data_IF_268542118578
#
_entry.id   IF_268542118578
#
_cell.length_a   1.000
_cell.length_b   1.000
_cell.length_c   1.000
_cell.angle_alpha   90.00
_cell.angle_beta   90.00
_cell.angle_gamma   90.00
#
_symmetry.space_group_name_H-M   'P 1'
#
loop_
_entity.id
_entity.type
_entity.pdbx_description
1 polymer ?
#
# COMPACT_ATOMS: atom_id res chain seq x y z
N UNK A 1 8.44 2.36 -12.40
CA UNK A 1 8.06 2.59 -13.46
C UNK A 1 6.84 2.27 -13.37
N UNK A 2 5.76 1.03 -13.35
CA UNK A 2 4.56 0.28 -13.54
C UNK A 2 3.93 1.38 -12.77
N UNK A 3 4.12 1.14 -11.40
CA UNK A 3 3.08 2.01 -10.52
C UNK A 3 3.18 3.72 -11.02
N UNK A 4 3.85 3.91 -11.21
CA UNK A 4 3.55 5.12 -11.81
C UNK A 4 2.53 5.86 -12.78
N UNK A 5 2.82 4.84 -14.07
CA UNK A 5 2.10 4.53 -15.25
C UNK A 5 0.20 4.04 -14.63
N UNK A 6 0.53 3.44 -14.02
CA UNK A 6 -0.77 2.48 -12.97
C UNK A 6 -1.35 3.97 -12.85
N UNK A 7 -0.88 4.74 -11.79
CA UNK A 7 -1.52 6.12 -11.05
C UNK A 7 -2.35 6.87 -12.41
N UNK A 8 -0.86 7.24 -12.90
CA UNK A 8 -1.30 8.37 -14.35
C UNK A 8 -2.58 8.15 -14.95
N UNK A 9 -2.81 6.69 -14.76
CA UNK A 9 -3.94 5.62 -15.88
C UNK A 9 -5.41 5.90 -14.79
N UNK A 10 -5.20 5.62 -13.65
CA UNK A 10 -6.31 6.28 -12.98
C UNK A 10 -6.75 7.33 -12.99
N UNK A 11 -5.90 8.74 -13.03
CA UNK A 11 -5.83 9.84 -12.90
C UNK A 11 -6.56 9.86 -14.36
N UNK A 12 -6.02 9.74 -15.51
CA UNK A 12 -7.15 10.06 -17.04
C UNK A 12 -8.01 9.39 -17.14
N UNK A 13 -8.47 8.40 -16.73
CA UNK A 13 -9.53 7.73 -16.25
C UNK A 13 -10.95 8.45 -15.55
N UNK A 14 -10.57 8.86 -14.31
CA UNK A 14 -10.97 9.92 -13.45
C UNK A 14 -11.53 11.03 -14.41
N UNK A 15 -10.98 11.50 -14.87
CA UNK A 15 -10.70 13.20 -15.88
C UNK A 15 -11.93 12.61 -16.79
N UNK A 16 -11.38 11.60 -17.20
CA UNK A 16 -13.11 11.49 -18.51
C UNK A 16 -14.15 11.10 -17.97
N UNK A 17 -14.60 10.18 -16.84
CA UNK A 17 -15.23 10.18 -16.13
C UNK A 17 -16.38 11.76 -15.33
N UNK A 18 -15.60 11.66 -14.42
CA UNK A 18 -15.96 12.95 -14.03
C UNK A 18 -15.24 13.74 -13.45
N UNK A 19 -14.24 15.11 -13.85
CA UNK A 19 -13.71 15.25 -12.85
C UNK A 19 -13.62 15.74 -11.85
N UNK A 20 -14.77 16.88 -11.64
CA UNK A 20 -14.91 17.44 -10.39
C UNK A 20 -15.49 16.60 -9.23
N UNK A 21 -16.73 15.34 -9.63
CA UNK A 21 -16.71 14.74 -8.49
C UNK A 21 -15.96 13.66 -7.44
N UNK A 22 -14.45 13.69 -8.98
CA UNK A 22 -13.10 12.51 -8.84
C UNK A 22 -12.34 13.64 -8.61
N UNK A 23 -12.19 14.59 -8.26
CA UNK A 23 -10.81 15.89 -8.31
C UNK A 23 -9.56 15.46 -6.75
N UNK A 24 -10.41 14.61 -6.37
CA UNK A 24 -9.07 14.66 -4.82
C UNK A 24 -8.72 13.31 -5.71
N UNK A 25 -9.25 12.21 -6.04
CA UNK A 25 -8.55 10.95 -6.41
C UNK A 25 -7.81 11.42 -7.49
N UNK A 26 -7.90 12.18 -8.67
CA UNK A 26 -7.23 12.69 -9.10
C UNK A 26 -6.03 13.58 -8.87
N UNK A 27 -6.23 13.94 -8.36
CA UNK A 27 -4.72 15.11 -7.28
C UNK A 27 -3.96 14.10 -6.48
N UNK A 28 -4.62 12.88 -5.74
CA UNK A 28 -4.00 11.86 -5.23
C UNK A 28 -3.17 11.11 -6.13
N UNK A 29 -3.74 10.64 -7.13
CA UNK A 29 -3.43 9.90 -7.66
C UNK A 29 -1.55 10.77 -9.11
N UNK A 30 -1.94 11.83 -9.37
CA UNK A 30 -1.09 12.43 -9.49
C UNK A 30 -0.04 12.97 -8.70
N UNK A 31 -0.24 13.36 -7.63
CA UNK A 31 0.77 13.12 -6.58
C UNK A 31 1.56 11.90 -6.75
N UNK A 32 1.20 10.91 -6.33
CA UNK A 32 1.44 9.44 -6.42
C UNK A 32 2.72 9.32 -7.56
N UNK A 33 2.08 9.45 -9.03
CA UNK A 33 2.71 9.42 -9.97
C UNK A 33 3.72 10.27 -9.45
N UNK A 34 3.97 11.68 -9.41
CA UNK A 34 4.95 12.50 -8.77
C UNK A 34 5.94 11.85 -8.77
N UNK A 35 5.66 11.51 -7.32
CA UNK A 35 6.69 11.22 -5.65
C UNK A 35 7.29 9.41 -6.40
N UNK A 36 6.61 9.08 -7.21
CA UNK A 36 7.44 7.56 -8.01
C UNK A 36 8.19 8.12 -8.88
N UNK A 37 8.16 9.25 -9.67
CA UNK A 37 9.01 10.00 -10.94
C UNK A 37 10.21 10.28 -10.08
N UNK A 38 10.18 10.88 -8.68
CA UNK A 38 11.11 12.14 -8.11
C UNK A 38 12.22 10.92 -7.08
N UNK A 39 11.37 9.75 -6.32
CA UNK A 39 12.36 8.92 -5.68
C UNK A 39 13.08 7.66 -6.94
N UNK A 40 12.56 7.54 -8.41
CA UNK A 40 13.24 7.10 -9.16
C UNK A 40 14.37 7.31 -9.65
N UNK A 41 14.06 9.05 -9.98
CA UNK A 41 15.20 9.80 -10.33
C UNK A 41 16.49 9.79 -9.46
N UNK A 42 16.33 9.92 -7.97
CA UNK A 42 17.19 9.75 -7.05
C UNK A 42 17.83 8.60 -6.98
N UNK A 43 17.30 7.51 -7.14
CA UNK A 43 17.74 6.44 -7.06
C UNK A 43 18.80 6.30 -8.49
N UNK A 44 18.09 6.62 -9.22
CA UNK A 44 19.52 6.26 -10.38
C UNK A 44 20.23 7.54 -10.73
N UNK A 45 20.16 8.43 -9.80
CA UNK A 45 21.15 9.44 -9.42
C UNK A 45 22.26 8.58 -8.45
N UNK A 46 22.06 8.02 -7.73
CA UNK A 46 22.45 7.32 -6.55
C UNK A 46 23.32 6.21 -7.37
N UNK A 47 23.18 5.54 -8.19
CA UNK A 47 23.60 4.01 -8.77
C UNK A 47 24.38 4.34 -9.76
N UNK A 48 24.42 5.52 -10.81
CA UNK A 48 25.28 5.68 -11.52
C UNK A 48 25.06 7.44 -12.01
N UNK A 49 25.77 8.61 -11.27
CA UNK A 49 26.15 9.90 -11.52
C UNK A 49 26.11 10.34 -12.88
N UNK A 50 26.22 9.71 -13.95
CA UNK A 50 26.50 10.49 -15.07
C UNK A 50 25.16 9.70 -16.06
N UNK A 51 24.32 9.28 -15.74
CA UNK A 51 22.93 9.33 -17.02
C UNK A 51 22.31 10.05 -16.96
N UNK A 52 23.06 11.32 -17.79
CA UNK A 52 22.35 12.54 -18.21
C UNK A 52 21.04 12.52 -18.68
N UNK A 53 20.81 11.51 -19.82
CA UNK A 53 19.91 10.73 -20.50
C UNK A 53 19.15 10.71 -19.78
N UNK A 54 19.16 9.77 -19.04
CA UNK A 54 18.16 8.96 -17.91
C UNK A 54 17.20 10.33 -16.78
N UNK A 55 18.15 10.58 -16.46
CA UNK A 55 18.05 12.19 -15.54
C UNK A 55 17.32 13.25 -16.50
N UNK A 56 17.24 13.49 -17.47
CA UNK A 56 16.80 15.07 -18.49
C UNK A 56 15.12 14.00 -18.84
N UNK A 57 15.23 13.04 -19.32
CA UNK A 57 13.92 11.93 -19.54
C UNK A 57 12.84 12.35 -18.23
N UNK A 58 13.50 11.92 -16.86
CA UNK A 58 12.90 11.79 -15.74
C UNK A 58 12.22 13.47 -15.34
N UNK A 59 13.47 14.17 -15.79
CA UNK A 59 12.63 15.81 -15.04
C UNK A 59 11.92 16.70 -16.20
N UNK A 60 11.27 15.45 -17.42
CA UNK A 60 10.73 16.43 -18.35
C UNK A 60 9.50 15.41 -17.72
N UNK A 61 9.31 14.10 -17.22
CA UNK A 61 8.09 13.37 -16.54
C UNK A 61 7.42 14.22 -15.69
N UNK A 62 8.67 14.17 -14.62
CA UNK A 62 8.35 14.90 -13.19
C UNK A 62 7.39 16.48 -13.64
N UNK A 63 8.07 17.12 -14.84
CA UNK A 63 7.42 18.29 -15.09
C UNK A 63 5.60 18.19 -16.05
N UNK A 64 6.10 17.09 -16.38
CA UNK A 64 4.41 16.86 -17.00
C UNK A 64 3.58 16.78 -16.02
N UNK A 65 4.03 15.48 -15.08
CA UNK A 65 3.26 15.22 -13.93
C UNK A 65 2.55 16.78 -12.61
N UNK A 66 3.91 17.21 -12.83
CA UNK A 66 3.49 18.47 -11.74
C UNK A 66 2.66 19.48 -12.43
N UNK A 67 3.03 19.73 -13.71
CA UNK A 67 2.17 20.61 -14.70
C UNK A 67 0.49 20.12 -14.18
N UNK A 68 0.11 18.83 -14.65
CA UNK A 68 -1.16 18.22 -14.89
C UNK A 68 -1.76 18.16 -13.56
N UNK A 69 -0.76 17.66 -12.64
CA UNK A 69 -1.42 18.24 -11.13
C UNK A 69 -1.62 19.54 -10.58
N UNK A 70 -0.88 20.48 -11.43
CA UNK A 70 -1.29 22.12 -11.09
C UNK A 70 -2.85 22.85 -11.92
N UNK A 71 -2.69 21.32 -12.96
CA UNK A 71 -3.90 21.87 -13.71
C UNK A 71 -5.35 21.30 -13.08
N UNK A 72 -5.38 19.94 -12.40
CA UNK A 72 -6.28 19.39 -11.22
C UNK A 72 -6.60 20.34 -9.98
N UNK A 73 -5.45 20.61 -9.43
CA UNK A 73 -5.52 21.75 -8.45
C UNK A 73 -6.97 22.97 -8.93
N UNK A 74 -7.41 23.21 -10.65
CA UNK A 74 -7.68 24.34 -10.30
C UNK A 74 -9.18 23.70 -10.64
N UNK A 75 -9.46 22.31 -10.55
CA UNK A 75 -10.75 21.61 -10.76
C UNK A 75 -11.85 22.10 -9.76
N UNK A 76 -12.85 23.06 -10.17
CA UNK A 76 -13.67 23.08 -8.99
C UNK A 76 -14.31 22.02 -8.29
N UNK A 77 -14.15 22.13 -6.94
CA UNK A 77 -15.15 20.91 -6.04
C UNK A 77 -16.76 20.42 -6.43
N UNK A 78 -16.64 19.65 -6.37
CA UNK A 78 -18.48 19.71 -6.63
C UNK A 78 -18.55 19.40 -5.28
N UNK A 79 -19.31 20.56 -4.70
CA UNK A 79 -20.30 20.77 -3.27
C UNK A 79 -21.59 19.32 -2.89
N UNK A 80 -21.93 19.09 -4.23
CA UNK A 80 -23.16 18.53 -4.19
C UNK A 80 -23.12 17.50 -3.91
N UNK A 81 -22.28 16.66 -2.76
CA UNK A 81 -22.33 15.57 -2.32
C UNK A 81 -23.77 15.36 -0.91
N UNK A 82 -24.44 15.53 -1.45
CA UNK A 82 -25.73 15.43 -0.04
C UNK A 82 -25.08 14.52 1.05
N UNK A 83 -25.14 14.83 2.54
CA UNK A 83 -24.98 13.87 3.18
C UNK A 83 -25.65 12.81 3.37
N UNK A 84 -25.72 11.65 2.78
CA UNK A 84 -26.30 10.59 2.51
C UNK A 84 -26.07 9.25 3.60
N UNK A 85 -26.78 9.32 4.51
CA UNK A 85 -26.80 8.36 6.02
C UNK A 85 -25.64 8.74 6.34
N UNK A 86 -25.63 9.65 7.36
CA UNK A 86 -25.07 9.96 8.96
C UNK A 86 -25.36 8.36 10.00
N UNK A 87 -24.37 7.35 9.55
CA UNK A 87 -23.99 6.60 10.90
C UNK A 87 -23.11 7.60 11.82
N UNK A 88 -22.88 7.38 12.83
CA UNK A 88 -21.95 8.33 13.86
C UNK A 88 -20.94 7.82 14.18
N UNK A 89 -19.57 7.82 13.19
CA UNK A 89 -18.43 7.18 12.93
C UNK A 89 -17.48 7.99 12.03
N UNK A 90 -17.11 9.03 12.53
CA UNK A 90 -15.87 9.71 12.05
C UNK A 90 -14.92 8.74 11.97
N UNK A 91 -14.56 7.59 12.73
CA UNK A 91 -13.96 6.44 12.57
C UNK A 91 -13.05 5.86 10.73
N UNK A 92 -13.71 5.85 10.29
CA UNK A 92 -13.52 5.51 9.20
C UNK A 92 -13.68 6.52 7.68
N UNK A 93 -13.00 6.69 6.36
CA UNK A 93 -12.80 6.87 5.39
C UNK A 93 -14.56 7.04 4.36
N UNK A 94 -14.78 7.97 3.99
CA UNK A 94 -15.76 7.82 3.29
C UNK A 94 -15.41 6.74 2.21
N UNK A 95 -14.77 6.32 1.45
CA UNK A 95 -14.05 5.30 0.35
C UNK A 95 -14.48 3.97 0.59
N UNK A 96 -14.32 3.64 2.26
CA UNK A 96 -14.63 2.29 2.76
C UNK A 96 -16.05 1.79 2.74
N UNK A 97 -15.62 0.59 2.29
CA UNK A 97 -17.15 0.17 1.79
C UNK A 97 -17.45 -0.63 3.56
N UNK A 98 -19.28 -0.62 3.28
CA UNK A 98 -19.77 -0.87 4.47
C UNK A 98 -19.40 -2.56 5.02
N UNK A 99 -19.32 -3.33 3.92
CA UNK A 99 -18.24 -4.63 3.85
C UNK A 99 -16.94 -4.37 4.73
N UNK A 100 -16.20 -3.74 4.15
CA UNK A 100 -14.91 -3.40 4.96
C UNK A 100 -14.93 -2.69 6.55
N UNK A 101 -16.14 -1.49 6.72
CA UNK A 101 -16.32 -1.07 8.33
C UNK A 101 -16.21 -2.44 8.72
N UNK A 102 -17.33 -3.40 8.23
CA UNK A 102 -17.85 -4.57 9.39
C UNK A 102 -16.63 -5.53 9.23
N UNK A 103 -15.76 -5.55 8.53
CA UNK A 103 -14.74 -6.50 8.37
C UNK A 103 -13.55 -6.01 9.06
N UNK A 104 -13.13 -4.63 9.85
CA UNK A 104 -12.45 -4.26 10.37
C UNK A 104 -13.08 -3.92 11.86
N UNK A 105 -14.46 -3.85 12.04
CA UNK A 105 -14.89 -4.00 13.27
C UNK A 105 -15.64 -5.23 13.93
N UNK A 106 -15.78 -6.42 13.35
CA UNK A 106 -16.25 -7.81 13.67
C UNK A 106 -15.00 -8.54 14.56
N UNK A 107 -15.23 -9.21 15.61
CA UNK A 107 -14.62 -9.77 15.80
C UNK A 107 -14.73 -11.66 15.68
N UNK A 108 -15.85 -11.63 14.79
CA UNK A 108 -15.78 -12.99 14.00
C UNK A 108 -15.25 -12.93 12.52
N UNK A 109 -14.24 -13.34 12.09
CA UNK A 109 -13.39 -13.30 10.64
C UNK A 109 -13.95 -14.45 9.72
N UNK A 110 -14.73 -14.15 8.83
CA UNK A 110 -14.90 -15.22 7.50
C UNK A 110 -13.66 -14.93 6.52
N UNK A 111 -12.82 -16.40 6.49
CA UNK A 111 -11.63 -16.20 5.99
C UNK A 111 -11.40 -17.25 4.68
N UNK A 112 -10.95 -16.39 3.53
CA UNK A 112 -10.81 -17.60 2.16
C UNK A 112 -9.85 -18.32 2.73
N UNK A 113 -8.92 -18.14 3.19
CA UNK A 113 -7.64 -19.03 3.65
C UNK A 113 -7.22 -18.23 5.02
N UNK A 114 -6.96 -19.77 5.50
CA UNK A 114 -6.07 -20.04 6.82
C UNK A 114 -4.80 -19.82 6.65
N UNK A 115 -3.43 -19.19 7.26
CA UNK A 115 -2.42 -19.57 7.58
C UNK A 115 -1.81 -19.91 8.69
N UNK A 116 -1.06 -20.84 9.07
CA UNK A 116 -0.68 -21.28 10.76
C UNK A 116 0.65 -21.67 9.91
N UNK A 117 1.38 -21.51 11.12
CA UNK A 117 2.95 -21.65 11.05
C UNK A 117 3.14 -23.10 11.83
N UNK A 118 2.11 -23.75 12.48
CA UNK A 118 2.05 -25.28 13.18
C UNK A 118 1.75 -25.85 12.27
N UNK A 119 0.93 -25.47 10.93
CA UNK A 119 0.23 -26.42 9.74
C UNK A 119 -0.58 -26.70 10.27
N UNK A 120 -1.28 -26.01 11.20
CA UNK A 120 -3.12 -26.37 11.30
C UNK A 120 -3.99 -25.42 11.01
N UNK A 121 -3.44 -24.81 9.30
CA UNK A 121 -4.01 -24.03 8.29
C UNK A 121 -3.99 -24.74 6.94
N UNK A 122 -4.77 -23.68 6.22
CA UNK A 122 -4.74 -24.13 4.65
C UNK A 122 -2.82 -24.16 4.31
N UNK A 123 -2.24 -23.08 4.89
CA UNK A 123 -0.84 -22.93 4.25
C UNK A 123 -0.14 -22.82 5.34
N UNK A 124 1.33 -22.94 5.47
CA UNK A 124 2.06 -22.81 5.92
C UNK A 124 2.74 -20.96 6.44
N UNK A 125 2.46 -20.20 4.67
CA UNK A 125 3.35 -18.98 4.69
C UNK A 125 2.06 -17.76 4.45
N UNK A 126 2.46 -16.94 4.45
CA UNK A 126 1.77 -15.66 3.95
C UNK A 126 1.72 -15.71 2.50
N UNK A 127 3.18 -16.03 1.65
CA UNK A 127 3.13 -15.63 0.96
C UNK A 127 2.70 -16.87 -0.45
N UNK A 128 2.61 -18.11 0.51
CA UNK A 128 1.67 -19.15 -0.34
C UNK A 128 0.39 -18.94 -0.12
N UNK A 129 -0.69 -18.17 0.39
CA UNK A 129 -2.14 -17.58 0.62
C UNK A 129 -2.37 -16.80 -0.38
N UNK A 130 -0.78 -15.90 -0.48
CA UNK A 130 -1.04 -14.90 -1.50
C UNK A 130 -1.34 -15.56 -2.92
N UNK A 131 -0.22 -16.33 -2.88
CA UNK A 131 -0.23 -16.45 -4.50
C UNK A 131 -1.53 -17.86 -4.52
N UNK A 132 -2.29 -17.96 -3.94
CA UNK A 132 -3.62 -19.01 -4.15
C UNK A 132 -4.54 -18.23 -4.34
N UNK A 133 -4.82 -16.60 -4.14
CA UNK A 133 -5.51 -15.90 -3.46
C UNK A 133 -6.50 -15.50 -4.84
N UNK A 134 -7.48 -15.46 -5.57
CA UNK A 134 -8.02 -15.02 -6.35
C UNK A 134 -9.34 -14.47 -6.35
N UNK A 135 -9.74 -13.87 -7.32
CA UNK A 135 -11.22 -12.82 -7.75
C UNK A 135 -10.72 -11.63 -7.05
N UNK A 136 -11.47 -10.86 -7.26
CA UNK A 136 -11.50 -9.39 -6.39
C UNK A 136 -11.31 -9.11 -4.84
N UNK A 137 -11.57 -10.21 -4.44
CA UNK A 137 -11.57 -10.04 -3.02
C UNK A 137 -11.13 -11.35 -1.93
N UNK A 138 -9.82 -11.18 -1.27
CA UNK A 138 -9.56 -12.18 -0.79
C UNK A 138 -9.69 -12.03 0.80
N UNK A 139 -9.32 -12.77 1.52
CA UNK A 139 -9.80 -12.49 2.95
C UNK A 139 -8.34 -13.87 3.50
N UNK A 140 -7.47 -13.57 3.70
CA UNK A 140 -6.12 -14.42 4.49
C UNK A 140 -6.21 -14.42 5.95
N UNK A 141 -6.74 -15.09 6.47
CA UNK A 141 -6.57 -14.84 8.15
C UNK A 141 -5.05 -15.62 8.34
N UNK A 142 -4.64 -14.94 9.11
CA UNK A 142 -3.26 -15.33 9.94
C UNK A 142 -3.27 -15.62 11.49
N UNK A 143 -2.64 -16.68 11.30
CA UNK A 143 -3.04 -17.70 13.06
C UNK A 143 -1.82 -16.50 14.17
N UNK A 144 -1.97 -16.87 15.46
CA UNK A 144 -0.82 -16.43 16.27
C UNK A 144 0.29 -17.21 15.63
N UNK A 145 1.52 -16.42 15.55
CA UNK A 145 2.72 -17.20 15.09
C UNK A 145 3.79 -15.98 15.10
N UNK A 146 5.47 -16.55 14.61
CA UNK A 146 5.87 -15.59 14.38
C UNK A 146 6.25 -16.19 12.81
N UNK A 147 6.24 -15.14 11.95
CA UNK A 147 5.98 -15.27 10.38
C UNK A 147 7.42 -14.55 9.45
N UNK A 148 8.64 -15.84 9.59
CA UNK A 148 10.14 -15.05 8.73
C UNK A 148 9.90 -15.02 7.27
N UNK A 149 9.51 -14.17 7.07
CA UNK A 149 9.21 -13.93 5.24
C UNK A 149 9.10 -12.77 4.73
N UNK A 150 9.66 -12.67 3.63
CA UNK A 150 9.45 -11.82 2.36
C UNK A 150 8.15 -11.62 1.56
N UNK A 151 7.13 -10.70 2.00
CA UNK A 151 6.20 -11.19 1.70
C UNK A 151 6.10 -9.84 0.22
N UNK A 152 5.41 -10.38 -0.76
CA UNK A 152 4.78 -9.51 -1.80
C UNK A 152 3.44 -9.57 -2.44
N UNK A 153 3.05 -8.45 -1.95
CA UNK A 153 1.12 -8.59 -2.05
C UNK A 153 1.29 -7.78 -3.30
N UNK A 154 1.01 -8.24 -4.52
CA UNK A 154 1.02 -7.47 -6.02
C UNK A 154 -0.55 -7.83 -6.86
N UNK A 155 -1.41 -8.39 -5.69
CA UNK A 155 -2.75 -8.48 -6.19
C UNK A 155 -3.95 -7.65 -5.24
N UNK A 156 -4.58 -7.17 -6.03
CA UNK A 156 -5.67 -6.38 -5.82
C UNK A 156 -6.75 -7.27 -4.59
N UNK A 157 -7.24 -5.76 -3.46
CA UNK A 157 -8.42 -6.91 -2.99
C UNK A 157 -8.11 -8.05 -2.10
N UNK A 158 -6.73 -7.97 -1.58
CA UNK A 158 -6.02 -9.13 -0.35
C UNK A 158 -6.51 -8.20 1.13
N UNK A 159 -7.12 -9.03 1.81
CA UNK A 159 -7.47 -8.20 2.76
C UNK A 159 -6.66 -9.31 4.25
N UNK A 160 -5.63 -9.38 4.51
CA UNK A 160 -4.65 -9.70 5.74
C UNK A 160 -4.93 -9.48 7.49
N UNK A 161 -5.07 -10.21 7.65
CA UNK A 161 -6.13 -10.30 9.11
C UNK A 161 -5.37 -11.20 10.13
N UNK A 162 -4.74 -10.94 10.96
CA UNK A 162 -4.24 -11.71 12.22
C UNK A 162 -5.02 -11.79 13.64
N UNK A 163 -4.40 -12.85 14.44
CA UNK A 163 -5.52 -12.81 15.72
C UNK A 163 -5.05 -11.80 16.65
N UNK A 164 -3.96 -10.80 16.65
CA UNK A 164 -3.72 -9.85 17.63
C UNK A 164 -2.45 -9.14 17.08
N UNK A 165 -2.21 -7.44 17.31
CA UNK A 165 -0.76 -7.49 17.03
C UNK A 165 0.34 -7.73 17.42
N UNK A 166 -0.02 -8.34 19.24
CA UNK A 166 1.07 -9.11 19.76
C UNK A 166 1.38 -10.65 19.52
N UNK A 167 0.14 -11.45 18.60
CA UNK A 167 0.31 -12.38 18.34
C UNK A 167 0.68 -12.72 17.16
N UNK A 168 0.47 -11.87 16.26
CA UNK A 168 0.78 -12.11 14.82
C UNK A 168 2.02 -11.29 14.59
N UNK A 169 3.09 -11.42 14.32
CA UNK A 169 4.14 -10.90 13.69
C UNK A 169 4.82 -11.52 12.52
N UNK A 170 4.69 -10.78 11.26
CA UNK A 170 5.43 -10.46 10.29
C UNK A 170 7.32 -10.13 10.47
N UNK A 171 8.18 -10.82 10.37
CA UNK A 171 9.26 -10.06 11.02
C UNK A 171 10.38 -10.66 9.47
N UNK A 172 10.97 -9.63 9.21
CA UNK A 172 11.97 -9.65 8.09
C UNK A 172 13.21 -9.38 8.37
N UNK A 173 14.08 -10.21 8.01
CA UNK A 173 15.70 -9.78 8.25
C UNK A 173 16.68 -9.71 6.83
N UNK A 174 17.49 -8.97 6.71
CA UNK A 174 18.16 -8.95 5.52
C UNK A 174 19.32 -7.92 5.55
N UNK A 175 20.68 -7.98 5.76
CA UNK A 175 21.79 -7.30 5.59
C UNK A 175 22.20 -6.80 4.11
N UNK A 176 22.64 -5.54 3.45
CA UNK A 176 23.57 -5.04 2.55
C UNK A 176 22.96 -5.17 1.00
N UNK A 177 22.39 -3.88 0.29
CA UNK A 177 22.26 -3.75 -1.18
C UNK A 177 20.97 -4.27 -1.59
N UNK A 178 19.81 -2.99 -1.84
CA UNK A 178 18.68 -3.31 -2.83
C UNK A 178 17.36 -3.92 -1.88
N UNK A 179 18.01 -4.86 -1.65
CA UNK A 179 17.11 -5.87 -0.67
C UNK A 179 15.84 -5.21 0.67
N UNK A 180 15.82 -3.76 0.77
CA UNK A 180 15.50 -2.33 1.16
C UNK A 180 14.23 -3.18 2.40
N UNK A 181 13.68 -3.46 1.40
CA UNK A 181 11.97 -4.09 1.06
C UNK A 181 11.95 -5.02 2.07
N UNK A 182 11.08 -5.24 2.99
CA UNK A 182 10.87 -6.84 3.53
C UNK A 182 9.16 -7.51 3.09
N UNK A 183 8.31 -6.21 3.21
CA UNK A 183 6.50 -6.02 2.99
C UNK A 183 6.10 -5.51 1.47
N UNK A 184 5.91 -6.00 0.86
CA UNK A 184 5.73 -4.58 -0.50
C UNK A 184 4.67 -4.82 -0.60
N UNK A 185 3.52 -3.97 -0.75
CA UNK A 185 2.10 -3.83 -0.91
C UNK A 185 1.54 -3.07 -1.95
N UNK A 186 1.63 -3.82 -3.27
CA UNK A 186 1.55 -2.49 -4.69
C UNK A 186 -0.01 -2.95 -5.28
N UNK A 187 -0.67 -4.06 -5.02
CA UNK A 187 -2.07 -4.14 -5.00
C UNK A 187 -3.42 -3.34 -4.65
N UNK A 188 -4.13 -2.62 -4.93
CA UNK A 188 -5.19 -1.75 -4.89
C UNK A 188 -5.82 -2.47 -3.67
N UNK A 189 -6.40 -2.04 -2.68
CA UNK A 189 -7.67 -2.41 -1.68
C UNK A 189 -6.99 -2.97 -1.22
N UNK A 190 -5.96 -3.53 -0.65
CA UNK A 190 -5.03 -3.63 0.42
C UNK A 190 -5.55 -3.13 1.53
N UNK A 191 -6.48 -4.39 2.25
CA UNK A 191 -6.53 -4.24 4.16
C UNK A 191 -5.60 -4.96 5.17
N UNK A 192 -5.16 -4.50 6.12
CA UNK A 192 -4.06 -4.99 7.02
C UNK A 192 -4.97 -5.05 8.20
N UNK A 193 -5.33 -6.00 8.99
CA UNK A 193 -5.84 -5.75 10.65
C UNK A 193 -4.81 -6.90 11.64
N UNK A 194 -4.60 -6.09 12.75
CA UNK A 194 -4.79 -6.41 13.63
C UNK A 194 -3.30 -7.68 13.79
N UNK A 195 -2.22 -7.30 12.96
CA UNK A 195 -0.63 -7.74 12.42
C UNK A 195 0.72 -6.73 12.92
N UNK A 196 1.41 -7.32 13.16
CA UNK A 196 2.89 -6.73 13.72
C UNK A 196 3.25 -7.03 12.64
N UNK A 197 4.51 -5.65 11.54
CA UNK A 197 5.26 -5.87 11.07
C UNK A 197 6.65 -5.05 11.38
N UNK A 198 7.13 -6.51 11.42
CA UNK A 198 8.78 -6.09 12.11
C UNK A 198 10.03 -6.12 11.17
N UNK A 199 10.77 -5.23 11.34
CA UNK A 199 12.42 -5.38 10.43
C UNK A 199 13.23 -5.88 11.42
N UNK A 200 14.40 -6.79 11.85
CA UNK A 200 15.42 -7.38 12.38
C UNK A 200 16.75 -6.51 12.14
N UNK A 201 16.85 -5.47 11.58
CA UNK A 201 17.81 -4.92 10.93
C UNK A 201 18.14 -3.88 11.95
N UNK A 202 19.38 -4.21 12.69
CA UNK A 202 20.39 -3.54 13.64
C UNK A 202 20.96 -2.04 13.06
N UNK A 203 21.56 -1.21 13.84
CA UNK A 203 22.44 -0.22 13.71
C UNK A 203 22.82 -0.14 12.41
N UNK A 204 24.22 -1.26 12.33
CA UNK A 204 24.72 -1.19 10.87
C UNK A 204 24.25 -1.68 10.19
N UNK A 205 22.76 -2.08 9.78
CA UNK A 205 22.19 -2.25 8.81
C UNK A 205 21.49 -1.00 7.32
N UNK A 206 21.89 -0.10 8.12
CA UNK A 206 21.65 1.14 7.39
C UNK A 206 20.69 1.07 6.37
N UNK A 207 19.28 1.50 6.64
CA UNK A 207 18.05 1.76 6.14
C UNK A 207 17.49 0.36 6.36
N UNK A 208 16.62 0.54 6.76
CA UNK A 208 15.54 -1.41 6.06
C UNK A 208 14.10 -0.77 6.72
N UNK A 209 13.13 -1.11 5.83
CA UNK A 209 12.44 -0.71 5.89
C UNK A 209 11.43 -1.97 6.08
N UNK A 210 10.31 -1.80 7.06
CA UNK A 210 9.38 -3.04 7.38
C UNK A 210 8.52 -3.11 6.55
N UNK A 211 7.86 -1.73 6.16
CA UNK A 211 6.65 -2.27 5.38
C UNK A 211 6.40 -0.87 4.30
N UNK A 212 6.62 -1.22 2.92
CA UNK A 212 6.34 -0.17 1.79
C UNK A 212 4.96 -0.67 0.92
N UNK A 213 3.68 0.32 0.78
CA UNK A 213 2.67 0.29 0.48
C UNK A 213 2.93 1.64 -0.66
N UNK A 214 2.78 1.25 -1.73
CA UNK A 214 1.90 1.64 -2.92
C UNK A 214 0.63 1.54 -3.68
N UNK A 215 -0.28 0.78 -2.74
CA UNK A 215 -1.52 0.58 -2.89
C UNK A 215 -2.30 1.72 -2.39
N UNK A 216 -3.41 2.04 -3.48
CA UNK A 216 -4.26 2.84 -3.32
C UNK A 216 -5.41 2.33 -2.36
N UNK A 217 -6.18 2.93 -1.69
CA UNK A 217 -7.32 2.54 -0.30
C UNK A 217 -6.71 1.45 0.67
N UNK A 218 -5.63 1.57 1.15
CA UNK A 218 -5.19 0.82 1.99
C UNK A 218 -5.27 1.15 3.53
N UNK A 219 -6.24 0.72 3.74
CA UNK A 219 -6.45 0.96 5.76
C UNK A 219 -5.13 0.02 6.35
N UNK A 220 -4.85 0.51 6.97
CA UNK A 220 -3.98 -0.36 8.18
C UNK A 220 -4.63 -0.18 9.57
N UNK A 221 -5.33 -1.24 10.27
CA UNK A 221 -6.26 -1.09 11.29
C UNK A 221 -5.72 -1.68 12.57
N UNK A 222 -5.53 -1.32 13.82
CA UNK A 222 -4.79 -2.06 14.54
C UNK A 222 -3.55 -2.81 14.82
N UNK A 223 -2.71 -2.17 13.66
CA UNK A 223 -1.55 -3.03 13.29
C UNK A 223 -0.19 -1.86 13.70
N UNK A 224 0.57 -2.91 14.24
CA UNK A 224 2.48 -2.33 14.58
C UNK A 224 2.99 -2.40 13.35
N UNK A 225 3.89 -1.19 13.09
CA UNK A 225 5.15 -1.24 12.42
C UNK A 225 5.82 -0.86 13.51
N UNK A 226 7.04 -1.39 13.28
CA UNK A 226 8.35 -1.81 14.28
C UNK A 226 9.37 -1.78 13.70
N UNK A 227 10.49 -1.48 14.03
CA UNK A 227 12.11 -1.28 12.92
C UNK A 227 12.81 -0.47 13.52
N UNK A 228 14.14 -0.18 13.01
CA UNK A 228 15.09 0.76 12.91
C UNK A 228 14.81 2.05 11.90
N UNK A 229 15.42 3.07 12.02
CA UNK A 229 15.59 3.95 10.67
C UNK A 229 15.05 3.82 9.75
N UNK A 230 14.03 4.85 9.39
CA UNK A 230 13.06 4.00 8.03
C UNK A 230 12.31 3.56 7.81
N UNK A 231 11.25 3.01 8.71
CA UNK A 231 10.71 2.04 8.91
C UNK A 231 9.28 1.98 8.47
N UNK A 232 8.67 2.90 7.63
CA UNK A 232 7.69 3.19 6.89
C UNK A 232 7.73 4.06 5.80
N UNK A 233 7.38 3.52 4.54
CA UNK A 233 6.97 4.50 3.45
C UNK A 233 5.56 4.37 2.94
N UNK A 234 4.96 5.62 2.37
CA UNK A 234 3.60 5.90 1.72
C UNK A 234 4.22 6.76 0.82
N UNK A 235 4.11 6.34 -0.25
CA UNK A 235 3.99 6.96 -1.30
C UNK A 235 2.11 7.53 -1.67
N UNK A 236 1.87 8.74 -1.21
CA UNK A 236 0.27 9.63 -1.18
C UNK A 236 -0.02 9.39 -2.61
#
# INVERSE_FOLDING_TARGET
>A
MAMSLRRLKQAQEAIKQSSRKKKQDIQTWLSAALTVQETCKEEAEADEPHHVYTRDKMNRLIQLSSNSLGVANRIPEDNSSTPGHHLPDNRFPGWLSTRERRLLQSYTIKADAIVAGDGSGDFKTISEAVQAANGDSFVIYVKAGVYSEKVNINKDGIRLIGDGKDSTVISGSSSVNLARLRYTVTGDGFIARNIRFHTTAGPKGQQAMALYITSDRSPLFKCSIEGYQDMLNFTD
#
